data_IF_930774388914
#
_entry.id   IF_930774388914
#
_cell.length_a   1.000
_cell.length_b   1.000
_cell.length_c   1.000
_cell.angle_alpha   90.00
_cell.angle_beta   90.00
_cell.angle_gamma   90.00
#
_symmetry.space_group_name_H-M   'P 1'
#
loop_
_entity.id
_entity.type
_entity.pdbx_description
1 polymer ?
#
# COMPACT_ATOMS: atom_id res chain seq x y z
N UNK A 1 -17.43 25.80 15.52
CA UNK A 1 -16.24 25.42 14.08
C UNK A 1 -16.06 26.25 13.64
N UNK A 2 -14.62 27.47 13.43
CA UNK A 2 -14.76 28.05 12.12
C UNK A 2 -13.90 26.86 10.85
N UNK A 3 -14.47 27.81 9.50
CA UNK A 3 -14.65 26.86 8.38
C UNK A 3 -13.36 26.46 8.45
N UNK A 4 -11.84 27.36 8.81
CA UNK A 4 -10.17 26.68 8.86
C UNK A 4 -10.18 25.37 9.92
N UNK A 5 -10.63 25.42 11.05
CA UNK A 5 -10.89 24.30 11.74
C UNK A 5 -11.77 22.44 11.37
N UNK A 6 -12.72 23.04 10.39
CA UNK A 6 -13.37 22.09 9.70
C UNK A 6 -12.42 21.63 8.35
N UNK A 7 -11.61 22.70 7.56
CA UNK A 7 -11.04 22.65 6.79
C UNK A 7 -10.01 21.40 7.05
N UNK A 8 -8.92 21.48 8.11
CA UNK A 8 -7.75 21.22 9.09
C UNK A 8 -8.58 19.93 9.25
N UNK A 9 -9.79 19.11 10.09
CA UNK A 9 -10.06 18.17 10.10
C UNK A 9 -10.43 17.15 8.54
N UNK A 10 -11.10 18.08 8.19
CA UNK A 10 -10.91 17.12 6.36
C UNK A 10 -9.42 16.91 5.83
N UNK A 11 -8.88 17.79 5.86
CA UNK A 11 -7.39 17.66 5.01
C UNK A 11 -6.34 16.61 5.52
N UNK A 12 -6.30 16.63 6.96
CA UNK A 12 -5.73 15.64 7.97
C UNK A 12 -6.39 14.07 7.92
N UNK A 13 -8.34 13.88 7.49
CA UNK A 13 -7.88 12.96 6.88
C UNK A 13 -8.01 12.67 5.18
N UNK A 14 -8.17 13.48 5.02
CA UNK A 14 -7.49 13.45 3.55
C UNK A 14 -6.27 12.84 3.08
N UNK A 15 -5.32 13.40 3.66
CA UNK A 15 -3.85 12.87 4.33
C UNK A 15 -3.43 11.77 4.58
N UNK A 16 -4.22 10.95 6.04
CA UNK A 16 -4.41 9.68 6.13
C UNK A 16 -4.56 9.02 5.43
N UNK A 17 -5.73 9.00 4.51
CA UNK A 17 -6.61 7.89 3.41
C UNK A 17 -5.45 8.26 2.30
N UNK A 18 -4.56 8.93 1.41
CA UNK A 18 -4.07 8.74 0.54
C UNK A 18 -3.00 8.67 0.81
N UNK A 19 -1.87 8.78 1.97
CA UNK A 19 -1.13 7.87 2.20
C UNK A 19 -0.83 6.77 2.90
N UNK A 20 -2.16 6.13 3.00
CA UNK A 20 -2.98 5.16 3.46
C UNK A 20 -2.96 3.95 2.00
N UNK A 21 -2.74 4.99 0.80
CA UNK A 21 -3.04 3.98 -0.33
C UNK A 21 -4.64 3.97 -1.12
N UNK A 22 -5.36 5.10 -0.04
CA UNK A 22 -7.13 5.15 -0.92
C UNK A 22 -6.97 5.49 -2.03
N UNK A 23 -8.25 4.96 -2.82
CA UNK A 23 -8.71 5.28 -3.81
C UNK A 23 -9.27 6.56 -3.68
N UNK A 24 -9.07 7.28 -4.93
CA UNK A 24 -9.12 9.13 -5.35
C UNK A 24 -10.23 8.97 -5.24
N UNK A 25 -11.18 8.68 -5.27
CA UNK A 25 -12.79 9.28 -5.00
C UNK A 25 -12.63 8.85 -3.90
N UNK A 26 -12.72 7.80 -2.62
CA UNK A 26 -12.71 7.71 -1.74
C UNK A 26 -12.19 9.25 -0.73
N UNK A 27 -11.11 9.47 -1.11
CA UNK A 27 -10.64 10.86 -0.36
C UNK A 27 -11.46 11.69 -0.66
N UNK A 28 -12.01 12.08 -1.87
CA UNK A 28 -12.38 13.10 -2.06
C UNK A 28 -14.03 13.20 -1.18
N UNK A 29 -14.60 12.04 -1.33
CA UNK A 29 -15.55 11.44 -0.85
C UNK A 29 -15.88 11.63 0.92
N UNK A 30 -14.98 11.55 1.59
CA UNK A 30 -14.79 11.92 2.92
C UNK A 30 -14.38 13.06 3.07
N UNK A 31 -13.49 13.96 2.54
CA UNK A 31 -13.40 15.33 2.74
C UNK A 31 -14.57 15.69 2.68
N UNK A 32 -15.32 15.73 1.76
CA UNK A 32 -17.13 16.01 1.33
C UNK A 32 -17.45 16.00 3.06
N UNK A 33 -17.87 14.50 2.99
CA UNK A 33 -19.07 14.09 4.22
C UNK A 33 -18.58 14.88 5.54
N UNK A 34 -16.92 15.17 5.65
CA UNK A 34 -16.87 15.56 6.46
C UNK A 34 -17.15 17.39 6.67
N UNK A 35 -16.86 17.63 5.58
CA UNK A 35 -17.14 19.59 5.64
C UNK A 35 -18.87 19.58 5.28
N UNK A 36 -19.62 18.94 5.07
CA UNK A 36 -20.87 18.54 5.06
C UNK A 36 -21.45 18.37 6.42
N UNK A 37 -20.99 17.46 6.90
CA UNK A 37 -21.33 16.90 8.71
C UNK A 37 -21.33 18.84 9.16
N UNK A 38 -20.48 19.74 9.26
CA UNK A 38 -20.32 20.67 9.88
C UNK A 38 -21.06 21.66 9.59
N UNK A 39 -21.55 21.80 7.85
CA UNK A 39 -22.65 22.86 7.18
C UNK A 39 -21.48 23.38 6.43
N UNK A 40 -20.47 23.26 6.06
CA UNK A 40 -19.25 23.64 5.05
C UNK A 40 -19.58 23.04 3.76
N UNK A 41 -19.45 24.11 3.23
CA UNK A 41 -19.09 23.27 1.05
C UNK A 41 -18.16 23.33 0.52
N UNK A 42 -17.84 22.22 0.09
CA UNK A 42 -16.18 21.77 -0.12
C UNK A 42 -15.91 21.23 -1.50
N UNK A 43 -15.05 21.85 -1.94
CA UNK A 43 -14.34 21.24 -3.38
C UNK A 43 -12.94 20.53 -2.55
N UNK A 44 -12.79 19.44 -3.37
CA UNK A 44 -11.35 18.74 -3.29
C UNK A 44 -11.34 18.30 -4.59
N UNK A 45 -10.21 18.25 -4.74
CA UNK A 45 -9.02 17.86 -6.11
C UNK A 45 -7.76 16.93 -5.97
N UNK A 46 -8.19 15.50 -5.84
CA UNK A 46 -6.82 14.52 -5.43
C UNK A 46 -6.32 13.91 -6.46
N UNK A 47 -5.31 14.17 -6.67
CA UNK A 47 -4.06 13.17 -6.94
C UNK A 47 -3.27 12.42 -6.32
N UNK A 48 -2.42 11.13 -6.62
CA UNK A 48 -2.20 9.85 -6.03
C UNK A 48 -0.95 10.76 -5.03
N UNK A 49 -0.14 12.23 -5.59
CA UNK A 49 1.46 13.18 -5.05
C UNK A 49 0.46 13.94 -4.33
N UNK A 50 -0.58 14.00 -4.09
CA UNK A 50 -1.46 15.55 -3.26
C UNK A 50 -2.71 16.14 -3.31
N UNK A 51 -3.56 16.69 -2.93
CA UNK A 51 -4.66 17.31 -2.84
C UNK A 51 -4.86 19.03 -2.27
N UNK A 52 -5.58 19.09 -3.07
CA UNK A 52 -6.51 20.41 -2.83
C UNK A 52 -7.94 20.39 -2.10
N UNK A 53 -8.14 21.07 -0.87
CA UNK A 53 -9.37 20.85 -0.54
C UNK A 53 -9.60 22.78 -0.17
N UNK A 54 -10.72 22.97 -0.92
CA UNK A 54 -11.49 24.50 -0.81
C UNK A 54 -12.87 24.93 -0.06
N UNK A 55 -13.14 25.44 0.88
CA UNK A 55 -14.00 24.54 2.16
C UNK A 55 -14.24 26.83 1.82
N UNK A 56 -16.18 26.56 1.58
CA UNK A 56 -16.77 28.36 1.68
C UNK A 56 -17.23 28.18 2.54
N UNK A 57 -16.81 29.00 3.29
CA UNK A 57 -17.89 29.03 5.02
C UNK A 57 -19.59 29.80 4.61
N UNK A 58 -20.36 30.24 5.84
CA UNK A 58 -21.52 30.53 5.89
C UNK A 58 -21.27 32.40 5.22
N UNK A 59 -20.39 32.82 5.45
CA UNK A 59 -19.95 34.41 5.62
C UNK A 59 -19.08 34.38 4.10
N UNK A 60 -19.06 33.65 3.52
CA UNK A 60 -18.57 33.49 1.84
C UNK A 60 -16.92 33.46 1.81
N UNK A 61 -16.59 33.06 2.89
CA UNK A 61 -14.65 33.29 3.24
C UNK A 61 -14.42 31.64 2.41
N UNK A 62 -13.78 32.02 1.52
CA UNK A 62 -12.91 30.79 1.20
C UNK A 62 -11.39 30.10 1.50
N UNK A 63 -11.41 29.42 2.12
CA UNK A 63 -9.99 28.59 2.82
C UNK A 63 -9.70 27.74 1.94
N UNK A 64 -8.18 27.92 1.57
CA UNK A 64 -7.86 26.46 0.11
C UNK A 64 -6.25 26.07 1.29
N UNK A 65 -6.41 24.82 1.30
CA UNK A 65 -5.64 24.00 1.62
C UNK A 65 -4.95 23.04 0.41
N UNK A 66 -3.59 22.80 0.18
CA UNK A 66 -2.60 22.19 -0.35
C UNK A 66 -1.85 21.42 0.21
N UNK A 67 -1.64 20.12 0.04
CA UNK A 67 -0.53 19.17 0.44
C UNK A 67 -0.11 17.99 -0.56
N UNK A 68 1.06 18.07 -0.59
CA UNK A 68 1.60 17.14 -1.10
C UNK A 68 1.98 16.09 -0.32
N UNK A 69 1.92 14.69 -0.83
CA UNK A 69 2.13 13.40 -0.14
C UNK A 69 3.13 12.83 -0.91
N UNK A 70 4.60 12.62 -0.13
CA UNK A 70 5.91 12.21 -0.60
C UNK A 70 5.80 10.68 -0.15
N UNK A 71 5.39 10.42 0.51
CA UNK A 71 5.49 8.40 0.90
C UNK A 71 4.00 8.07 0.96
N UNK A 72 3.79 6.94 0.60
CA UNK A 72 2.96 6.04 0.59
C UNK A 72 2.50 4.79 0.60
N UNK A 73 2.25 4.24 1.32
CA UNK A 73 1.97 2.54 1.73
C UNK A 73 0.50 2.17 1.86
N UNK A 74 0.44 0.91 1.61
CA UNK A 74 -0.70 0.53 2.10
C UNK A 74 -1.32 0.13 3.20
N UNK A 75 -2.50 0.96 3.77
CA UNK A 75 -2.54 -0.05 5.30
C UNK A 75 -4.39 0.53 4.96
N UNK A 76 -4.73 -0.87 5.01
CA UNK A 76 -6.15 -0.59 5.26
C UNK A 76 -6.80 -0.24 6.65
N UNK A 77 -6.02 -0.11 7.60
CA UNK A 77 -6.59 -0.36 8.53
C UNK A 77 -6.57 1.14 8.99
N UNK A 78 -5.70 1.60 9.03
CA UNK A 78 -6.20 3.55 8.73
C UNK A 78 -6.94 3.52 7.56
N UNK A 79 -7.39 3.34 6.44
CA UNK A 79 -8.16 3.49 5.55
C UNK A 79 -9.76 2.83 6.33
N UNK A 80 -10.22 1.84 7.31
CA UNK A 80 -11.07 1.63 8.08
C UNK A 80 -10.99 2.79 9.03
N UNK A 81 -10.49 2.44 9.81
CA UNK A 81 -10.76 4.04 10.71
C UNK A 81 -11.20 5.49 10.48
N UNK A 82 -10.35 5.55 9.51
CA UNK A 82 -11.34 6.93 8.93
C UNK A 82 -12.05 7.02 8.93
N UNK A 83 -12.82 6.09 7.27
CA UNK A 83 -14.17 5.75 7.02
C UNK A 83 -15.25 5.23 8.09
N UNK A 84 -15.11 4.87 9.23
CA UNK A 84 -15.52 4.65 10.38
C UNK A 84 -15.45 6.26 10.95
N UNK A 85 -14.60 6.80 11.15
CA UNK A 85 -14.61 8.32 11.82
C UNK A 85 -15.95 8.97 10.93
N UNK A 86 -15.53 9.06 9.50
CA UNK A 86 -15.98 10.09 8.75
C UNK A 86 -18.09 9.98 9.26
N UNK A 87 -18.12 8.39 9.14
CA UNK A 87 -19.55 8.09 9.25
C UNK A 87 -20.07 8.50 10.56
N UNK A 88 -19.54 8.39 11.66
CA UNK A 88 -19.86 8.38 12.50
C UNK A 88 -20.23 10.42 13.38
N UNK A 89 -19.21 11.08 12.45
CA UNK A 89 -19.56 12.50 12.22
C UNK A 89 -20.63 12.86 12.01
N UNK A 90 -21.32 12.38 10.78
CA UNK A 90 -22.82 12.20 10.07
C UNK A 90 -23.73 12.06 11.16
N UNK A 91 -23.90 11.41 12.43
CA UNK A 91 -24.74 11.16 13.44
C UNK A 91 -24.53 11.51 15.01
N UNK A 92 -23.09 12.05 15.00
CA UNK A 92 -22.25 12.88 16.57
C UNK A 92 -21.27 13.81 15.90
N UNK A 93 -21.77 14.77 15.90
CA UNK A 93 -20.52 15.96 16.01
C UNK A 93 -19.39 15.98 16.93
N UNK A 94 -18.03 15.49 16.71
CA UNK A 94 -17.46 16.22 17.68
C UNK A 94 -16.75 17.79 17.89
N UNK A 95 -16.33 17.38 18.60
CA UNK A 95 -15.70 19.24 19.07
C UNK A 95 -14.09 18.72 17.69
N UNK A 96 -13.66 20.33 18.06
CA UNK A 96 -12.52 20.03 17.00
C UNK A 96 -11.37 19.46 18.00
N UNK A 97 -11.31 19.49 19.07
CA UNK A 97 -9.84 18.80 19.88
C UNK A 97 -10.51 17.93 19.93
N UNK A 98 -11.10 16.94 19.88
CA UNK A 98 -11.53 15.74 19.81
C UNK A 98 -11.44 15.22 18.86
N UNK A 99 -11.96 15.83 17.77
CA UNK A 99 -11.80 15.06 16.42
C UNK A 99 -9.85 14.92 15.79
N UNK A 100 -9.40 16.13 16.12
CA UNK A 100 -8.33 16.19 15.75
C UNK A 100 -7.36 15.14 16.84
N UNK A 101 -7.41 14.81 18.01
CA UNK A 101 -6.59 13.96 18.71
C UNK A 101 -7.10 12.45 18.27
N UNK A 102 -8.60 12.41 17.77
CA UNK A 102 -8.79 11.16 17.24
C UNK A 102 -8.00 10.85 16.07
N UNK A 103 -7.64 11.81 15.08
CA UNK A 103 -7.32 11.47 13.55
C UNK A 103 -5.78 11.58 14.00
N UNK A 104 -5.30 12.38 14.94
CA UNK A 104 -3.58 11.54 15.61
C UNK A 104 -3.44 10.42 15.89
N UNK A 105 -4.78 10.10 16.76
CA UNK A 105 -4.36 8.94 17.26
C UNK A 105 -4.53 7.53 16.04
N UNK A 106 -5.50 7.65 14.42
CA UNK A 106 -5.56 7.03 13.93
C UNK A 106 -4.09 7.34 13.07
N UNK A 107 -3.43 8.27 13.16
CA UNK A 107 -2.39 8.30 12.11
C UNK A 107 -1.09 7.24 12.80
N UNK A 108 -1.46 7.89 14.16
CA UNK A 108 -0.17 7.19 15.33
C UNK A 108 -0.24 5.75 15.62
N UNK A 109 -1.02 5.12 14.71
CA UNK A 109 -1.26 3.61 15.27
C UNK A 109 -0.05 2.58 15.09
N UNK A 110 0.23 2.14 15.52
CA UNK A 110 1.54 1.40 15.60
C UNK A 110 1.18 0.29 14.19
N UNK A 111 2.37 0.53 13.10
CA UNK A 111 2.09 -1.11 12.44
C UNK A 111 2.21 -2.35 12.73
N UNK A 112 1.62 -3.34 12.69
CA UNK A 112 1.96 -4.99 13.08
C UNK A 112 3.18 -5.24 13.21
N UNK A 113 3.83 -5.59 14.70
CA UNK A 113 5.03 -6.28 15.08
C UNK A 113 6.03 -6.53 13.77
N UNK A 114 7.09 -6.21 13.80
CA UNK A 114 7.80 -6.99 12.86
C UNK A 114 8.15 -8.03 12.26
N UNK A 115 7.97 -9.04 13.69
CA UNK A 115 7.92 -10.13 13.75
C UNK A 115 6.80 -10.96 13.21
N UNK A 116 5.89 -10.47 14.11
CA UNK A 116 4.36 -10.92 12.97
C UNK A 116 4.25 -10.61 11.62
N UNK A 117 4.37 -9.54 11.16
CA UNK A 117 5.11 -9.62 9.76
C UNK A 117 5.93 -10.34 8.91
N UNK A 118 6.71 -10.61 9.37
CA UNK A 118 7.62 -11.63 8.90
C UNK A 118 7.01 -12.95 8.84
N UNK A 119 6.67 -13.52 9.86
CA UNK A 119 5.94 -14.85 9.77
C UNK A 119 4.58 -14.51 8.76
N UNK A 120 3.39 -13.66 9.11
CA UNK A 120 2.70 -13.42 8.07
C UNK A 120 3.07 -13.40 6.31
N UNK A 121 4.29 -13.06 6.45
CA UNK A 121 4.61 -12.75 5.00
C UNK A 121 5.00 -14.48 4.25
N UNK A 122 5.75 -15.12 5.11
CA UNK A 122 6.22 -16.48 5.20
C UNK A 122 4.41 -17.36 4.50
N UNK A 123 3.96 -17.06 5.64
CA UNK A 123 2.43 -17.81 5.42
C UNK A 123 1.54 -17.50 4.23
N UNK A 124 2.13 -16.01 4.27
CA UNK A 124 1.23 -16.08 2.58
C UNK A 124 2.61 -16.25 1.69
N UNK A 125 3.57 -16.69 1.56
CA UNK A 125 4.21 -17.49 0.10
C UNK A 125 3.78 -18.94 -0.09
N UNK A 126 4.14 -19.58 1.95
CA UNK A 126 3.45 -20.89 1.91
C UNK A 126 1.96 -21.15 1.82
N UNK A 127 1.04 -20.38 1.47
CA UNK A 127 -0.23 -20.67 0.96
C UNK A 127 -0.18 -20.35 -0.20
N UNK A 128 0.27 -19.75 -0.95
CA UNK A 128 0.14 -19.24 -2.63
C UNK A 128 1.28 -20.67 -3.07
N UNK A 129 2.21 -21.17 -2.62
CA UNK A 129 2.84 -22.31 -3.17
C UNK A 129 1.72 -23.13 -2.92
N UNK A 130 1.24 -23.42 -2.09
CA UNK A 130 -0.19 -24.52 -1.95
C UNK A 130 -1.25 -24.38 -2.81
N UNK A 131 -1.82 -23.55 -3.25
CA UNK A 131 -2.51 -22.75 -3.85
C UNK A 131 -2.24 -23.35 -5.59
N UNK A 132 -1.08 -22.93 -6.25
CA UNK A 132 -0.47 -23.45 -6.84
C UNK A 132 0.25 -24.60 -7.22
N UNK A 133 -0.60 -25.53 -6.45
CA UNK A 133 -0.26 -27.19 -6.56
C UNK A 133 1.32 -27.45 -6.12
N UNK A 134 2.50 -26.44 -5.19
CA UNK A 134 3.24 -26.98 -4.84
C UNK A 134 2.68 -28.21 -3.76
N UNK A 135 4.21 -28.70 -3.09
CA UNK A 135 4.36 -29.73 -2.27
C UNK A 135 4.13 -28.91 -1.08
N UNK A 136 4.05 -29.88 0.34
CA UNK A 136 3.86 -29.29 1.55
C UNK A 136 5.40 -28.68 1.60
N UNK A 137 6.52 -29.55 0.88
CA UNK A 137 7.67 -29.26 1.63
C UNK A 137 8.27 -27.38 0.37
N UNK A 138 7.72 -27.85 -1.09
CA UNK A 138 7.98 -26.57 -1.64
C UNK A 138 7.48 -24.96 -1.18
N UNK A 139 5.98 -26.02 -0.20
CA UNK A 139 5.92 -24.22 0.16
C UNK A 139 6.20 -23.85 1.46
N UNK A 140 7.02 -24.70 2.33
CA UNK A 140 7.50 -24.70 3.66
C UNK A 140 9.39 -24.15 2.94
N UNK A 141 9.71 -23.89 1.75
CA UNK A 141 11.08 -23.59 1.29
C UNK A 141 10.45 -22.10 1.43
N UNK A 142 9.11 -22.10 0.24
CA UNK A 142 8.66 -20.77 0.19
C UNK A 142 8.28 -19.29 0.78
N UNK A 143 7.77 -19.78 2.19
CA UNK A 143 7.67 -19.59 3.62
C UNK A 143 9.28 -18.75 4.02
N UNK A 144 10.39 -19.63 4.39
CA UNK A 144 11.63 -19.13 4.74
C UNK A 144 12.45 -18.12 3.83
N UNK A 145 11.70 -18.61 2.55
CA UNK A 145 12.20 -16.98 1.33
C UNK A 145 11.67 -16.03 1.44
N UNK A 146 10.48 -16.31 1.32
CA UNK A 146 9.72 -15.21 1.80
C UNK A 146 10.08 -14.18 2.98
N UNK A 147 10.25 -15.01 3.93
CA UNK A 147 11.22 -14.26 5.29
C UNK A 147 12.08 -13.34 5.18
N UNK A 148 13.08 -14.32 4.31
CA UNK A 148 14.04 -13.56 3.88
C UNK A 148 13.88 -12.64 3.32
N UNK A 149 13.01 -12.61 1.94
CA UNK A 149 13.19 -11.08 1.20
C UNK A 149 12.59 -10.00 2.36
N UNK A 150 11.65 -10.13 2.89
CA UNK A 150 11.06 -9.38 3.51
C UNK A 150 11.73 -8.30 4.45
N UNK A 151 12.69 -9.36 5.06
CA UNK A 151 13.67 -8.80 6.08
C UNK A 151 15.00 -7.71 5.33
N UNK A 152 15.19 -8.37 3.87
CA UNK A 152 16.17 -7.40 3.29
C UNK A 152 15.60 -6.25 2.49
N UNK A 153 14.38 -6.13 2.19
CA UNK A 153 13.44 -5.81 1.55
C UNK A 153 12.86 -4.32 2.95
N UNK A 154 13.03 -4.19 3.91
CA UNK A 154 12.85 -3.42 5.30
C UNK A 154 13.91 -3.13 5.44
N UNK A 155 15.17 -3.69 5.19
CA UNK A 155 16.78 -3.28 4.92
C UNK A 155 16.81 -2.34 4.48
N UNK A 156 16.98 -2.31 3.08
CA UNK A 156 16.99 -1.72 1.86
C UNK A 156 15.97 -0.61 1.94
N UNK A 157 14.86 -0.57 2.30
CA UNK A 157 13.90 0.75 2.46
C UNK A 157 14.88 1.29 3.44
N UNK A 158 15.24 1.26 4.59
CA UNK A 158 16.06 1.91 5.63
C UNK A 158 17.37 2.83 5.16
N UNK A 159 17.73 2.06 4.23
CA UNK A 159 18.73 3.01 3.53
C UNK A 159 18.77 3.95 2.44
N UNK A 160 17.51 3.56 2.10
CA UNK A 160 17.14 4.94 0.93
C UNK A 160 17.32 4.87 -0.65
N UNK A 161 17.57 3.52 -0.89
CA UNK A 161 17.18 2.83 -2.30
C UNK A 161 15.86 3.51 -2.77
N UNK A 162 16.52 3.57 -3.98
CA UNK A 162 15.03 3.51 -5.01
C UNK A 162 14.09 2.23 -5.09
N UNK A 163 12.85 2.09 -5.00
CA UNK A 163 11.83 0.89 -4.83
C UNK A 163 11.63 0.19 -6.03
N UNK A 164 12.07 0.23 -7.45
CA UNK A 164 12.48 -0.79 -7.91
C UNK A 164 13.60 -1.90 -7.65
N UNK A 165 15.21 -1.09 -6.82
CA UNK A 165 16.19 -1.47 -6.54
C UNK A 165 15.86 -2.74 -5.68
N UNK A 166 14.81 -2.52 -4.44
CA UNK A 166 14.42 -3.27 -3.62
C UNK A 166 13.42 -4.75 -4.18
N UNK A 167 12.69 -4.58 -4.96
CA UNK A 167 11.97 -5.66 -5.90
C UNK A 167 12.77 -6.36 -6.77
N UNK A 168 13.67 -5.85 -7.20
CA UNK A 168 15.05 -6.85 -8.12
C UNK A 168 15.79 -7.18 -7.16
N UNK A 169 16.24 -7.03 -6.16
CA UNK A 169 16.90 -7.81 -5.60
C UNK A 169 15.97 -8.84 -4.73
N UNK A 170 15.23 -8.41 -4.44
CA UNK A 170 14.06 -9.21 -4.01
C UNK A 170 13.53 -10.58 -4.86
N UNK A 171 13.19 -10.23 -5.89
CA UNK A 171 13.61 -11.29 -7.14
C UNK A 171 14.70 -12.30 -7.30
N UNK A 172 15.89 -11.60 -7.46
CA UNK A 172 16.94 -12.33 -7.63
C UNK A 172 17.32 -13.08 -5.99
N UNK A 173 16.57 -13.04 -5.04
CA UNK A 173 16.56 -13.43 -3.66
C UNK A 173 15.91 -14.98 -3.87
N UNK A 174 14.30 -14.50 -4.42
CA UNK A 174 13.45 -15.76 -4.58
C UNK A 174 13.97 -16.75 -5.74
N UNK A 175 14.60 -15.96 -6.72
CA UNK A 175 15.20 -17.04 -7.59
C UNK A 175 16.43 -17.99 -7.11
N UNK A 176 17.61 -17.14 -6.61
CA UNK A 176 18.38 -17.85 -6.70
C UNK A 176 18.72 -18.80 -5.16
N UNK A 177 17.95 -18.19 -4.22
CA UNK A 177 17.35 -19.40 -3.02
C UNK A 177 16.40 -20.47 -3.45
N UNK A 178 15.43 -20.50 -4.37
CA UNK A 178 14.98 -21.51 -4.71
C UNK A 178 15.69 -22.31 -6.01
N UNK A 179 16.93 -21.44 -6.19
CA UNK A 179 17.86 -22.43 -7.44
C UNK A 179 18.54 -23.55 -6.34
N UNK A 180 18.99 -22.69 -5.58
CA UNK A 180 19.99 -23.76 -4.43
C UNK A 180 19.26 -24.66 -3.83
N UNK A 181 18.15 -24.74 -3.46
CA UNK A 181 17.35 -25.48 -2.51
C UNK A 181 16.57 -26.91 -3.90
N UNK A 182 16.37 -26.35 -4.96
CA UNK A 182 16.41 -27.48 -6.02
C UNK A 182 17.70 -28.16 -6.47
N UNK A 183 18.53 -27.65 -6.27
CA UNK A 183 19.77 -28.56 -6.47
C UNK A 183 20.34 -28.75 -5.09
N UNK A 184 19.96 -28.52 -3.43
CA UNK A 184 20.36 -29.69 -2.90
C UNK A 184 19.35 -30.82 -2.90
N UNK A 185 18.25 -30.69 -3.21
CA UNK A 185 16.84 -31.63 -3.39
C UNK A 185 16.17 -31.18 -4.65
N UNK A 186 16.61 -32.29 -6.15
CA UNK A 186 15.55 -32.27 -7.22
C UNK A 186 14.54 -32.95 -7.13
N UNK A 187 13.86 -33.31 -5.79
CA UNK A 187 12.24 -33.44 -5.88
C UNK A 187 11.36 -32.04 -5.50
N UNK A 188 12.22 -30.86 -5.00
CA UNK A 188 11.48 -29.70 -4.93
C UNK A 188 11.07 -28.87 -6.22
N UNK A 189 9.83 -28.62 -6.16
CA UNK A 189 9.34 -27.78 -7.40
C UNK A 189 10.26 -26.34 -7.31
N UNK A 190 11.25 -26.10 -8.49
CA UNK A 190 11.27 -24.57 -8.22
C UNK A 190 10.61 -23.43 -9.04
N UNK A 191 9.25 -24.05 -9.77
CA UNK A 191 8.56 -23.04 -10.12
C UNK A 191 7.47 -22.86 -8.81
N UNK A 192 7.16 -23.48 -8.60
CA UNK A 192 6.47 -23.73 -7.06
C UNK A 192 7.21 -22.79 -6.05
N UNK A 193 8.40 -23.05 -5.49
CA UNK A 193 8.49 -22.00 -4.56
C UNK A 193 9.32 -20.61 -5.42
N UNK A 194 9.55 -20.12 -6.85
CA UNK A 194 9.32 -19.01 -6.86
C UNK A 194 8.19 -18.08 -6.93
N UNK A 195 6.88 -18.90 -7.74
CA UNK A 195 6.10 -18.16 -7.23
C UNK A 195 5.22 -17.73 -5.81
N UNK A 196 5.10 -19.11 -4.88
CA UNK A 196 5.35 -18.38 -3.71
C UNK A 196 5.46 -17.42 -3.05
N UNK A 197 7.07 -17.15 -2.75
CA UNK A 197 8.05 -16.44 -2.12
C UNK A 197 7.69 -15.08 -3.05
N UNK A 198 6.95 -15.08 -4.25
CA UNK A 198 7.37 -13.73 -4.64
C UNK A 198 5.59 -12.77 -4.31
N UNK A 199 4.77 -13.84 -4.38
CA UNK A 199 3.59 -13.10 -3.65
C UNK A 199 3.10 -12.02 -3.04
N UNK A 200 4.09 -12.28 -1.44
CA UNK A 200 4.14 -11.01 -1.39
C UNK A 200 4.78 -9.60 -1.81
N UNK A 201 5.27 -9.82 -3.09
CA UNK A 201 5.43 -8.24 -4.04
C UNK A 201 4.86 -8.03 -4.65
N UNK A 202 3.90 -8.93 -4.92
CA UNK A 202 2.48 -8.31 -5.94
C UNK A 202 1.51 -7.54 -5.15
N UNK A 203 1.54 -5.97 -6.56
CA UNK A 203 1.48 -5.09 -5.98
C UNK A 203 0.00 -4.72 -6.29
N UNK A 204 -1.33 -6.26 -5.35
CA UNK A 204 -2.29 -6.27 -6.13
C UNK A 204 -3.32 -5.01 -5.64
N UNK A 205 -3.20 -4.42 -4.26
CA UNK A 205 -4.30 -3.20 -3.88
C UNK A 205 -3.84 -1.87 -4.80
N UNK A 206 -2.55 -2.13 -5.27
CA UNK A 206 -2.55 -0.89 -5.94
C UNK A 206 -3.21 -1.09 -7.50
N UNK A 207 -2.79 -2.54 -8.10
CA UNK A 207 -3.29 -2.49 -9.44
C UNK A 207 -5.52 -2.18 -9.16
N UNK A 208 -5.44 -2.84 -7.73
CA UNK A 208 -7.06 -3.09 -7.93
C UNK A 208 -7.36 -1.79 -7.50
N UNK A 209 -6.99 -0.65 -6.91
CA UNK A 209 -6.96 0.35 -7.12
C UNK A 209 -7.09 1.28 -8.43
N UNK A 210 -5.72 1.14 -8.78
CA UNK A 210 -5.69 1.92 -10.00
C UNK A 210 -7.07 1.50 -11.50
N UNK A 211 -7.35 0.50 -11.04
CA UNK A 211 -8.58 0.03 -11.66
C UNK A 211 -9.88 0.75 -11.73
N UNK A 212 -9.84 0.81 -10.29
CA UNK A 212 -10.92 1.22 -9.77
C UNK A 212 -10.98 3.06 -10.08
N UNK A 213 -10.18 3.47 -9.77
CA UNK A 213 -9.85 4.85 -10.13
C UNK A 213 -10.28 4.91 -11.57
N UNK A 214 -9.81 3.88 -12.61
CA UNK A 214 -10.28 4.25 -14.16
C UNK A 214 -11.55 3.86 -14.65
N UNK A 215 -12.58 3.07 -13.64
CA UNK A 215 -13.98 3.29 -13.14
C UNK A 215 -14.83 3.92 -12.57
N UNK A 216 -14.03 5.18 -12.07
CA UNK A 216 -14.60 5.81 -11.38
C UNK A 216 -14.36 7.85 -12.37
N UNK A 217 -13.77 7.23 -13.10
CA UNK A 217 -13.06 8.59 -13.87
C UNK A 217 -11.79 9.32 -13.84
N UNK A 218 -11.18 8.77 -12.63
CA UNK A 218 -9.68 9.09 -11.95
C UNK A 218 -8.34 8.62 -12.61
N UNK A 219 -8.37 9.22 -13.96
CA UNK A 219 -7.28 8.59 -15.04
C UNK A 219 -5.87 8.53 -15.05
N UNK A 220 -5.88 9.99 -14.15
CA UNK A 220 -4.22 10.02 -13.64
C UNK A 220 -3.65 9.11 -12.82
N UNK A 221 -4.93 9.09 -11.73
CA UNK A 221 -4.48 8.25 -10.88
C UNK A 221 -4.04 6.64 -11.12
N UNK A 222 -5.07 6.32 -11.73
CA UNK A 222 -5.01 4.67 -12.81
C UNK A 222 -3.92 4.33 -13.31
N UNK A 223 -3.56 5.64 -14.19
CA UNK A 223 -2.09 5.42 -15.27
C UNK A 223 -0.56 5.53 -14.16
N UNK A 224 -1.09 6.43 -12.93
CA UNK A 224 0.13 6.18 -12.05
C UNK A 224 0.05 4.78 -11.20
N UNK A 225 -0.50 4.78 -10.65
CA UNK A 225 -0.84 3.15 -9.88
C UNK A 225 -0.86 1.75 -10.90
N UNK A 226 -1.03 1.87 -11.93
CA UNK A 226 -1.08 0.98 -13.37
C UNK A 226 0.30 0.73 -13.68
N UNK A 227 1.02 2.18 -13.89
CA UNK A 227 2.40 2.17 -14.20
C UNK A 227 3.45 1.94 -12.65
N UNK A 228 3.25 2.13 -11.75
CA UNK A 228 3.67 1.73 -10.72
C UNK A 228 4.02 0.17 -10.46
N UNK A 229 3.29 -0.47 -10.83
CA UNK A 229 2.76 -1.56 -10.60
C UNK A 229 2.99 -2.31 -11.72
N UNK A 230 3.85 -2.05 -12.57
CA UNK A 230 4.02 -2.78 -13.89
C UNK A 230 5.48 -2.69 -13.57
N UNK A 231 5.99 -1.82 -12.96
CA UNK A 231 7.87 -1.46 -12.76
C UNK A 231 7.74 -2.35 -11.52
N UNK A 232 7.26 -2.62 -10.78
CA UNK A 232 7.06 -3.53 -9.26
C UNK A 232 7.43 -5.15 -10.36
N UNK A 233 6.31 -5.47 -11.11
CA UNK A 233 6.36 -6.72 -11.72
C UNK A 233 7.64 -7.18 -12.63
N UNK A 234 8.18 -5.67 -13.19
CA UNK A 234 8.80 -5.77 -14.04
C UNK A 234 10.50 -6.35 -13.40
N UNK A 235 10.56 -5.03 -12.23
CA UNK A 235 11.79 -5.48 -10.98
C UNK A 235 11.50 -6.70 -10.88
N UNK A 236 10.82 -7.11 -10.16
CA UNK A 236 10.79 -8.91 -9.51
C UNK A 236 10.92 -9.78 -10.68
N UNK A 237 10.75 -9.50 -12.13
CA UNK A 237 10.62 -10.33 -13.16
C UNK A 237 12.31 -10.69 -13.26
N UNK A 238 12.15 -9.31 -13.37
CA UNK A 238 13.96 -9.81 -14.24
C UNK A 238 14.83 -9.79 -13.07
N UNK A 239 14.59 -9.90 -11.76
CA UNK A 239 15.22 -9.99 -10.56
C UNK A 239 15.60 -11.81 -11.06
N UNK A 240 14.69 -12.32 -10.92
CA UNK A 240 14.45 -13.62 -10.83
C UNK A 240 14.62 -14.10 -12.19
N UNK A 241 14.52 -13.52 -13.61
CA UNK A 241 15.29 -14.08 -14.46
C UNK A 241 16.18 -13.99 -14.90
N UNK A 242 17.31 -13.20 -14.26
CA UNK A 242 18.71 -13.29 -14.28
C UNK A 242 19.26 -13.95 -13.45
N UNK A 243 18.79 -14.48 -12.20
CA UNK A 243 19.14 -15.37 -11.61
C UNK A 243 18.84 -16.74 -12.06
N UNK A 244 17.72 -17.11 -12.72
CA UNK A 244 17.43 -18.26 -13.64
C UNK A 244 18.10 -18.50 -14.84
N UNK A 245 18.79 -17.34 -15.32
CA UNK A 245 19.47 -17.28 -16.80
C UNK A 245 20.86 -17.93 -16.16
N UNK A 246 21.87 -17.51 -14.86
CA UNK A 246 22.51 -18.00 -14.61
C UNK A 246 23.00 -19.30 -14.27
N UNK A 247 21.70 -19.50 -13.68
CA UNK A 247 22.02 -21.72 -13.52
C UNK A 247 22.20 -22.28 -15.12
N UNK A 248 21.51 -21.63 -16.60
CA UNK A 248 21.60 -22.28 -17.62
C UNK A 248 22.93 -22.43 -17.68
N UNK A 249 23.88 -21.07 -17.94
CA UNK A 249 25.15 -20.98 -18.47
C UNK A 249 25.90 -21.38 -17.54
N UNK A 250 25.61 -22.42 -16.42
CA UNK A 250 26.48 -22.86 -15.44
C UNK A 250 26.12 -24.54 -15.52
N UNK A 251 25.50 -24.65 -16.23
CA UNK A 251 25.02 -26.40 -16.67
C UNK A 251 25.64 -26.85 -18.24
#
# INVERSE_FOLDING_TARGET
MNTKQIMEIAALAAEILLSSGAEIYRVEDTAKIICKSYGVDCECFVIPTGFTISCTGPDNETVTYVKRIENRTVDLHKIDSINAFSRNLENEKMKYEDAIEHLKSIEKMPYFAQLTSCIAAGLIAFSFAMLFKGTFMDSMVAFFISMLIFKVKNTIESIGFFQFFEYFVSGMIAGGVSLIAHKISPALNLDKMIIGSIMILVPGVTITNGIKDALYGDLISSFTRLGEALFIAVAVGVGVGITLTFNVYWM
#
